data_IF_755751647052
#
_entry.id   IF_755751647052
#
_cell.length_a   1.000
_cell.length_b   1.000
_cell.length_c   1.000
_cell.angle_alpha   90.00
_cell.angle_beta   90.00
_cell.angle_gamma   90.00
#
_symmetry.space_group_name_H-M   'P 1'
#
loop_
_entity.id
_entity.type
_entity.pdbx_description
1 polymer ?
#
# COMPACT_ATOMS: atom_id res chain seq x y z
N UNK A 1 -12.11 -29.99 11.17
CA UNK A 1 -13.42 -30.36 11.41
C UNK A 1 -14.61 -29.89 10.58
N UNK A 2 -14.25 -28.18 10.06
CA UNK A 2 -15.15 -27.17 9.60
C UNK A 2 -15.44 -28.20 8.49
N UNK A 3 -13.63 -28.30 7.80
CA UNK A 3 -14.03 -28.54 5.80
C UNK A 3 -14.42 -29.83 6.13
N UNK A 4 -14.46 -30.34 6.82
CA UNK A 4 -14.79 -32.43 6.72
C UNK A 4 -16.37 -32.23 6.95
N UNK A 5 -17.08 -31.61 7.87
CA UNK A 5 -18.37 -31.80 8.00
C UNK A 5 -19.17 -30.54 6.87
N UNK A 6 -18.39 -29.81 6.96
CA UNK A 6 -19.28 -28.99 5.20
C UNK A 6 -19.43 -29.76 4.01
N UNK A 7 -17.84 -30.10 3.71
CA UNK A 7 -18.39 -31.41 2.38
C UNK A 7 -18.70 -32.62 2.97
N UNK A 8 -19.09 -33.00 3.90
CA UNK A 8 -20.12 -34.42 4.06
C UNK A 8 -21.41 -34.01 4.21
N UNK A 9 -21.83 -32.96 4.56
CA UNK A 9 -23.30 -32.41 4.77
C UNK A 9 -23.81 -32.41 3.11
N UNK A 10 -22.89 -31.41 2.71
CA UNK A 10 -23.23 -30.78 0.86
C UNK A 10 -23.31 -32.07 -0.01
N UNK A 11 -22.57 -33.35 0.54
CA UNK A 11 -22.51 -34.46 -0.59
C UNK A 11 -23.82 -35.25 -0.35
N UNK A 12 -24.16 -35.21 1.13
CA UNK A 12 -25.78 -36.48 1.76
C UNK A 12 -26.43 -35.06 0.85
N UNK A 13 -26.79 -33.86 1.06
CA UNK A 13 -27.29 -32.84 0.77
C UNK A 13 -27.70 -32.92 -1.14
N UNK A 14 -26.48 -33.34 -1.96
CA UNK A 14 -26.50 -33.24 -3.30
C UNK A 14 -27.39 -35.08 -3.61
N UNK A 15 -26.74 -36.24 -2.85
CA UNK A 15 -27.50 -37.38 -3.09
C UNK A 15 -28.83 -37.06 -2.88
N UNK A 16 -29.29 -36.83 -1.94
CA UNK A 16 -30.85 -36.54 -2.03
C UNK A 16 -31.63 -35.87 -3.22
N UNK A 17 -30.87 -34.99 -3.88
CA UNK A 17 -31.29 -34.54 -5.06
C UNK A 17 -31.52 -32.58 -4.52
N UNK A 18 -31.12 -32.38 -2.96
CA UNK A 18 -31.46 -31.20 -2.82
C UNK A 18 -30.66 -29.59 -3.13
N UNK A 19 -29.36 -30.93 -3.69
CA UNK A 19 -28.05 -29.62 -4.20
C UNK A 19 -27.66 -30.13 -5.41
N UNK A 20 -27.01 -29.25 -6.62
CA UNK A 20 -26.77 -29.57 -7.78
C UNK A 20 -25.38 -29.27 -7.83
N UNK A 21 -24.99 -29.52 -6.63
CA UNK A 21 -22.94 -29.75 -6.16
C UNK A 21 -23.06 -30.46 -5.38
N UNK A 22 -21.51 -30.99 -5.29
CA UNK A 22 -21.12 -32.01 -4.20
C UNK A 22 -20.05 -31.19 -3.74
N UNK A 23 -19.03 -29.88 -4.16
CA UNK A 23 -18.26 -29.38 -3.12
C UNK A 23 -18.99 -27.87 -3.02
N UNK A 24 -18.57 -27.51 -1.58
CA UNK A 24 -19.32 -25.96 -1.09
C UNK A 24 -18.09 -25.34 -1.57
N UNK A 25 -17.07 -25.69 -1.36
CA UNK A 25 -15.56 -24.59 -1.36
C UNK A 25 -14.97 -24.83 -2.69
N UNK A 26 -14.85 -24.62 -3.92
CA UNK A 26 -14.35 -24.76 -5.22
C UNK A 26 -12.61 -23.67 -5.07
N UNK A 27 -12.41 -23.26 -3.61
CA UNK A 27 -11.06 -23.02 -3.13
C UNK A 27 -10.68 -22.84 -1.67
N UNK A 28 -9.57 -23.60 -1.67
CA UNK A 28 -9.17 -23.37 -0.13
C UNK A 28 -7.96 -21.96 -0.10
N UNK A 29 -7.25 -21.30 0.75
CA UNK A 29 -6.60 -20.35 0.95
C UNK A 29 -6.04 -20.63 2.32
N UNK A 30 -4.84 -21.19 3.04
CA UNK A 30 -4.07 -21.72 3.73
C UNK A 30 -3.63 -20.29 4.53
N UNK A 31 -3.89 -19.87 5.68
CA UNK A 31 -3.02 -18.68 6.31
C UNK A 31 -2.31 -19.61 6.76
N UNK A 32 -0.90 -18.43 7.18
CA UNK A 32 0.15 -18.96 7.87
C UNK A 32 0.16 -19.47 9.55
N UNK A 33 0.93 -19.53 9.98
CA UNK A 33 0.88 -19.63 11.40
C UNK A 33 1.16 -17.85 12.29
N UNK A 34 0.38 -17.39 12.91
CA UNK A 34 0.68 -16.61 14.44
C UNK A 34 1.56 -17.37 15.25
N UNK A 35 2.67 -17.13 15.19
CA UNK A 35 3.78 -17.39 17.04
C UNK A 35 3.81 -16.45 17.40
N UNK A 36 4.39 -16.85 18.89
CA UNK A 36 4.82 -15.70 19.76
C UNK A 36 6.53 -16.45 20.56
N UNK A 37 7.03 -15.79 20.28
CA UNK A 37 8.27 -15.53 20.75
C UNK A 37 9.42 -17.14 20.09
N UNK A 38 9.09 -16.85 18.94
CA UNK A 38 9.75 -17.47 17.86
C UNK A 38 8.72 -19.13 17.97
N UNK A 39 8.03 -19.62 18.72
CA UNK A 39 7.60 -21.16 18.28
C UNK A 39 6.01 -20.83 19.01
N UNK A 40 5.39 -22.21 18.09
CA UNK A 40 3.82 -21.55 17.91
C UNK A 40 3.33 -21.38 19.33
N UNK A 41 2.01 -21.02 19.35
CA UNK A 41 1.49 -20.67 20.86
C UNK A 41 0.48 -22.34 21.26
N UNK A 42 0.71 -22.52 22.22
CA UNK A 42 0.58 -23.40 23.00
C UNK A 42 0.21 -23.31 24.91
N UNK A 43 -1.24 -23.51 25.26
CA UNK A 43 -1.81 -23.46 26.85
C UNK A 43 -0.29 -24.26 27.50
N UNK A 44 -0.01 -25.37 26.84
CA UNK A 44 1.02 -25.84 27.91
C UNK A 44 2.50 -25.12 27.82
N UNK A 45 2.29 -23.96 26.65
CA UNK A 45 4.15 -23.45 27.00
C UNK A 45 3.78 -22.02 27.59
N UNK A 46 2.50 -21.79 27.67
CA UNK A 46 2.29 -20.28 28.47
C UNK A 46 2.10 -18.79 27.28
N UNK A 47 2.59 -19.41 26.17
CA UNK A 47 2.80 -18.20 25.25
C UNK A 47 1.10 -18.14 24.47
N UNK A 48 0.47 -18.16 24.78
CA UNK A 48 -0.89 -17.86 23.98
C UNK A 48 -1.40 -16.54 24.47
N UNK A 49 -1.67 -15.51 23.21
CA UNK A 49 -2.19 -14.82 23.27
C UNK A 49 -3.90 -14.51 23.42
N UNK A 50 -4.21 -13.76 24.68
CA UNK A 50 -5.23 -13.08 25.02
C UNK A 50 -5.78 -12.06 23.82
N UNK A 51 -6.49 -11.87 22.82
CA UNK A 51 -6.67 -10.94 22.13
C UNK A 51 -7.60 -9.42 23.04
N UNK A 52 -8.63 -10.18 24.22
CA UNK A 52 -9.31 -9.10 24.80
C UNK A 52 -8.03 -8.44 25.66
N UNK A 53 -7.27 -8.62 26.10
CA UNK A 53 -6.27 -8.05 26.53
C UNK A 53 -6.09 -6.45 26.02
N UNK A 54 -5.00 -7.27 24.50
CA UNK A 54 -4.90 -6.10 23.60
C UNK A 54 -6.42 -5.23 22.80
N UNK A 55 -7.48 -5.56 22.97
CA UNK A 55 -8.33 -5.00 23.02
C UNK A 55 -8.57 -4.04 23.45
N UNK A 56 -9.04 -4.25 25.11
CA UNK A 56 -9.05 -3.08 25.78
C UNK A 56 -7.98 -2.09 26.23
N UNK A 57 -6.63 -2.59 25.61
CA UNK A 57 -5.75 -1.39 26.11
C UNK A 57 -5.73 -0.23 24.58
N UNK A 58 -5.29 -1.27 23.63
CA UNK A 58 -5.29 -0.43 22.04
C UNK A 58 -6.36 -0.08 21.09
N UNK A 59 -7.66 -0.81 21.26
CA UNK A 59 -8.91 -0.75 20.63
C UNK A 59 -8.47 -2.09 19.41
N UNK A 60 -9.96 -2.12 19.17
CA UNK A 60 -9.71 -3.51 18.10
C UNK A 60 -9.16 -3.33 16.63
N UNK A 61 -9.41 -2.16 16.50
CA UNK A 61 -9.05 -1.55 14.61
C UNK A 61 -7.30 -1.66 14.85
N UNK A 62 -6.83 -1.08 16.46
CA UNK A 62 -5.38 -1.48 15.88
C UNK A 62 -4.73 -2.88 16.25
N UNK A 63 -5.67 -3.86 16.97
CA UNK A 63 -5.15 -5.38 16.49
C UNK A 63 -5.33 -6.04 15.01
N UNK A 64 -6.41 -5.41 14.66
CA UNK A 64 -6.78 -6.01 13.59
C UNK A 64 -5.62 -5.49 12.36
N UNK A 65 -5.21 -4.64 12.39
CA UNK A 65 -4.44 -3.59 11.70
C UNK A 65 -2.78 -4.51 11.70
N UNK A 66 -2.88 -4.32 12.98
CA UNK A 66 -1.25 -5.03 13.55
C UNK A 66 -1.25 -6.47 13.20
N UNK A 67 -2.03 -7.30 13.47
CA UNK A 67 -2.00 -8.40 12.53
C UNK A 67 -2.33 -8.93 10.86
N UNK A 68 -3.15 -8.15 10.49
CA UNK A 68 -2.68 -7.92 8.98
C UNK A 68 -1.55 -7.09 8.66
N UNK A 69 -0.69 -6.40 9.53
CA UNK A 69 0.85 -5.81 8.76
C UNK A 69 1.43 -7.08 9.44
N UNK A 70 1.44 -7.79 9.85
CA UNK A 70 2.62 -9.03 10.73
C UNK A 70 3.36 -9.58 9.97
N UNK A 71 2.82 -9.64 8.41
CA UNK A 71 3.56 -10.81 7.70
C UNK A 71 2.34 -11.00 6.37
N UNK A 72 3.07 -11.73 5.40
CA UNK A 72 2.50 -12.71 4.53
C UNK A 72 1.23 -13.58 4.88
N UNK A 73 -0.13 -13.51 4.45
CA UNK A 73 -0.87 -14.28 5.58
C UNK A 73 -0.99 -15.54 4.86
N UNK A 74 -0.24 -15.86 4.11
CA UNK A 74 -0.17 -17.37 4.00
C UNK A 74 1.38 -17.89 4.87
N UNK A 75 1.71 -16.68 5.25
CA UNK A 75 3.20 -17.29 5.78
C UNK A 75 3.26 -16.95 7.13
N UNK A 76 2.13 -16.07 8.00
CA UNK A 76 1.97 -15.85 9.59
C UNK A 76 2.96 -15.03 9.55
N UNK A 77 3.16 -14.96 11.36
CA UNK A 77 4.30 -13.75 11.43
C UNK A 77 4.49 -14.36 13.36
N UNK A 78 5.84 -13.52 13.57
CA UNK A 78 6.00 -13.70 15.35
C UNK A 78 5.40 -12.22 15.83
N UNK A 79 4.26 -12.63 16.80
CA UNK A 79 3.52 -11.66 17.97
C UNK A 79 4.86 -11.01 18.29
N UNK A 80 5.00 -9.79 18.29
CA UNK A 80 5.71 -8.97 19.17
C UNK A 80 4.84 -7.54 19.71
N UNK A 81 4.83 -7.26 21.36
CA UNK A 81 3.72 -6.39 21.99
C UNK A 81 4.12 -5.00 21.66
N UNK A 82 5.62 -4.42 21.26
CA UNK A 82 5.78 -3.43 20.53
C UNK A 82 5.06 -3.04 19.17
N UNK A 83 5.14 -3.97 18.20
CA UNK A 83 4.34 -3.76 17.17
C UNK A 83 2.89 -3.13 16.77
N UNK A 84 2.23 -3.42 18.19
CA UNK A 84 1.05 -3.11 18.75
C UNK A 84 0.77 -1.48 18.88
N UNK A 85 2.05 -1.35 19.59
CA UNK A 85 2.29 0.53 19.62
C UNK A 85 2.02 1.35 18.65
N UNK A 86 2.81 0.67 17.76
CA UNK A 86 2.94 1.43 15.70
C UNK A 86 1.86 1.05 15.24
N UNK A 87 0.97 0.44 15.51
CA UNK A 87 -0.62 0.30 14.98
C UNK A 87 -1.49 1.24 15.27
N UNK A 88 -1.67 1.14 16.86
CA UNK A 88 -2.17 2.47 17.02
C UNK A 88 -2.09 3.89 16.98
N UNK A 89 -0.39 4.03 17.33
CA UNK A 89 -0.10 5.66 16.70
C UNK A 89 -0.62 5.63 15.35
N UNK A 90 -0.33 5.11 14.56
CA UNK A 90 -0.77 5.40 12.86
C UNK A 90 -2.03 5.88 13.17
N UNK A 91 -2.88 4.82 13.90
CA UNK A 91 -4.66 5.25 13.83
C UNK A 91 -4.65 6.52 14.33
N UNK A 92 -4.35 6.54 15.58
CA UNK A 92 -4.36 7.97 16.29
C UNK A 92 -3.90 9.08 15.31
N UNK A 93 -2.76 9.11 14.27
CA UNK A 93 -2.26 10.20 13.54
C UNK A 93 -3.59 10.10 12.24
N UNK A 94 -4.00 8.90 12.08
CA UNK A 94 -5.17 8.72 10.81
C UNK A 94 -5.93 10.11 11.43
N UNK A 95 -6.72 9.48 12.46
CA UNK A 95 -7.67 10.26 13.16
C UNK A 95 -7.49 11.78 13.24
N UNK A 96 -5.77 12.09 13.79
CA UNK A 96 -6.07 13.82 14.20
C UNK A 96 -5.95 14.50 12.54
N UNK A 97 -5.38 13.65 11.27
CA UNK A 97 -4.75 14.46 10.09
C UNK A 97 -6.60 14.58 9.76
N UNK A 98 -7.19 13.53 9.44
CA UNK A 98 -8.53 13.74 8.96
C UNK A 98 -9.79 15.01 9.60
N UNK A 99 -9.26 14.88 10.89
CA UNK A 99 -10.23 15.95 11.52
C UNK A 99 -9.66 17.63 11.86
N UNK A 100 -8.52 17.24 11.17
CA UNK A 100 -7.65 19.06 10.94
C UNK A 100 -7.90 19.31 9.81
N UNK A 101 -8.53 20.32 9.81
CA UNK A 101 -9.04 21.60 8.88
C UNK A 101 -7.84 22.04 7.96
N UNK A 102 -6.66 22.20 8.66
CA UNK A 102 -5.79 22.58 8.02
C UNK A 102 -5.15 21.86 6.82
N UNK A 103 -5.25 20.41 6.92
CA UNK A 103 -5.25 19.44 6.19
C UNK A 103 -6.33 18.65 4.79
N UNK A 104 -7.92 19.54 5.30
CA UNK A 104 -8.79 19.51 3.63
C UNK A 104 -8.68 21.27 3.41
N UNK A 105 -9.35 20.44 2.34
CA UNK A 105 -9.74 22.08 0.73
C UNK A 105 -10.94 21.47 0.10
N UNK A 106 -11.34 22.10 -0.52
CA UNK A 106 -12.51 22.04 -1.78
C UNK A 106 -12.18 20.95 -2.41
N UNK A 107 -10.34 20.72 -3.31
CA UNK A 107 -9.70 20.11 -3.86
C UNK A 107 -8.80 19.86 -3.33
N UNK A 108 -8.31 18.41 -3.67
CA UNK A 108 -7.22 18.11 -2.85
C UNK A 108 -6.08 18.28 -4.36
N UNK A 109 -4.76 18.80 -3.41
CA UNK A 109 -3.60 18.84 -3.59
C UNK A 109 -2.98 18.32 -5.01
N UNK A 110 -2.53 18.07 -6.17
CA UNK A 110 -2.36 17.27 -7.42
C UNK A 110 -1.24 16.04 -6.50
N UNK A 111 -0.39 15.96 -5.65
CA UNK A 111 0.62 15.06 -5.12
C UNK A 111 -0.45 14.28 -4.56
N UNK A 112 -1.38 14.56 -3.50
CA UNK A 112 -2.11 13.88 -2.69
C UNK A 112 -3.20 12.94 -3.71
N UNK A 113 -3.55 13.80 -4.64
CA UNK A 113 -4.55 12.95 -5.71
C UNK A 113 -4.16 11.55 -6.66
N UNK A 114 -2.73 12.36 -6.78
CA UNK A 114 -1.89 11.25 -7.31
C UNK A 114 -1.47 9.93 -6.59
N UNK A 115 -0.67 10.09 -5.40
CA UNK A 115 -0.72 9.14 -4.55
C UNK A 115 -2.22 8.05 -4.34
N UNK A 116 -2.84 9.03 -3.81
CA UNK A 116 -4.87 8.13 -3.32
C UNK A 116 -4.78 7.42 -4.60
N UNK A 117 -4.53 7.88 -5.99
CA UNK A 117 -4.84 6.96 -7.10
C UNK A 117 -3.98 5.66 -7.28
N UNK A 118 -2.61 5.71 -6.97
CA UNK A 118 -1.03 4.57 -6.88
C UNK A 118 -1.91 4.05 -5.85
N UNK A 119 -2.44 4.54 -4.19
CA UNK A 119 -3.20 3.86 -3.46
C UNK A 119 -3.91 2.90 -3.65
N UNK A 120 -5.28 3.24 -4.35
CA UNK A 120 -6.35 2.93 -4.94
C UNK A 120 -5.44 1.66 -5.62
N UNK A 121 -5.44 1.64 -6.69
CA UNK A 121 -4.99 0.86 -7.53
C UNK A 121 -4.15 -0.31 -6.79
N UNK A 122 -2.87 0.11 -5.89
CA UNK A 122 -2.26 -0.76 -5.41
C UNK A 122 -3.18 -1.77 -3.87
N UNK A 123 -3.95 -1.25 -3.27
CA UNK A 123 -4.79 -1.84 -2.52
C UNK A 123 -5.94 -2.32 -3.35
N UNK A 124 -6.17 -2.08 -3.71
CA UNK A 124 -7.17 -3.19 -4.98
C UNK A 124 -6.48 -4.78 -5.06
N UNK A 125 -5.88 -4.47 -5.60
CA UNK A 125 -4.99 -5.70 -6.39
C UNK A 125 -4.32 -6.51 -4.94
N UNK A 126 -3.70 -5.63 -3.73
CA UNK A 126 -3.11 -6.27 -3.03
C UNK A 126 -4.59 -6.96 -2.32
N UNK A 127 -5.44 -6.93 -1.98
CA UNK A 127 -6.49 -7.19 -1.44
C UNK A 127 -7.39 -8.46 -1.82
N UNK A 128 -7.50 -8.58 -3.63
CA UNK A 128 -7.31 -9.56 -3.73
C UNK A 128 -6.53 -10.72 -4.49
N UNK A 129 -4.98 -10.56 -3.14
CA UNK A 129 -4.73 -11.04 -3.77
C UNK A 129 -3.78 -11.38 -2.23
N UNK A 130 -4.91 -11.24 -1.05
CA UNK A 130 -4.68 -11.39 -0.04
C UNK A 130 -3.72 -10.79 1.05
N UNK A 131 -2.72 -9.83 -0.11
CA UNK A 131 -1.37 -9.39 0.54
C UNK A 131 -1.79 -8.12 1.18
N UNK A 132 -2.42 -8.33 2.91
CA UNK A 132 -2.96 -7.58 3.37
C UNK A 132 -1.79 -6.67 4.55
N UNK A 133 -0.58 -7.12 4.47
CA UNK A 133 0.58 -6.37 4.72
C UNK A 133 0.57 -5.57 4.01
N UNK A 134 1.28 -5.50 2.54
CA UNK A 134 1.06 -4.76 1.75
C UNK A 134 0.03 -3.71 1.62
N UNK A 135 -1.33 -3.94 1.76
CA UNK A 135 -2.60 -2.55 2.06
C UNK A 135 -1.94 -1.97 3.03
N UNK A 136 -2.08 -2.56 4.34
CA UNK A 136 -1.54 -1.69 5.31
C UNK A 136 -0.11 -0.52 5.33
N UNK A 137 0.98 -0.96 4.52
CA UNK A 137 2.18 -0.30 3.76
C UNK A 137 1.25 0.76 3.28
N UNK A 138 0.56 0.81 2.30
CA UNK A 138 0.58 1.59 1.07
C UNK A 138 -0.65 2.49 1.97
N UNK A 139 -1.33 2.50 2.74
CA UNK A 139 -2.44 3.16 3.48
C UNK A 139 -1.51 3.78 4.57
N UNK A 140 -0.39 3.36 5.75
CA UNK A 140 0.58 4.25 5.49
C UNK A 140 1.32 5.01 5.05
N UNK A 141 1.41 4.75 3.64
CA UNK A 141 2.40 5.72 2.68
C UNK A 141 1.46 7.07 2.56
N UNK A 142 0.29 6.67 2.55
CA UNK A 142 -0.43 7.72 1.52
C UNK A 142 -0.55 8.59 2.66
N UNK A 143 -1.36 8.07 4.05
CA UNK A 143 -1.65 8.93 5.02
C UNK A 143 0.01 9.86 5.53
N UNK A 144 1.17 9.44 5.31
CA UNK A 144 2.42 9.93 5.48
C UNK A 144 2.44 11.07 4.65
N UNK A 145 2.49 11.17 2.89
CA UNK A 145 1.98 12.08 2.04
C UNK A 145 1.37 13.05 2.27
N UNK A 146 0.06 12.58 2.88
CA UNK A 146 -1.33 13.39 3.02
C UNK A 146 -0.87 14.43 4.39
N UNK A 147 -0.17 14.13 4.96
CA UNK A 147 0.65 15.14 6.67
C UNK A 147 1.91 15.59 5.97
N UNK A 148 2.34 15.68 4.78
CA UNK A 148 3.75 16.45 4.43
C UNK A 148 2.73 18.33 4.74
N UNK A 149 3.46 19.17 4.57
CA UNK A 149 3.16 20.58 4.47
C UNK A 149 2.49 20.87 3.27
N UNK A 150 1.98 21.52 3.34
CA UNK A 150 1.13 21.97 2.00
C UNK A 150 0.26 21.28 1.49
N UNK A 151 0.40 19.82 2.08
CA UNK A 151 -0.89 19.12 1.06
C UNK A 151 -2.14 18.65 1.79
N UNK A 152 -2.83 18.75 0.89
CA UNK A 152 -4.71 18.66 1.36
C UNK A 152 -5.23 17.89 0.57
N UNK A 153 -6.36 17.54 1.58
CA UNK A 153 -7.20 16.28 0.34
C UNK A 153 -8.61 16.89 0.68
N UNK A 154 -9.74 16.65 -0.41
CA UNK A 154 -10.88 17.24 -0.26
C UNK A 154 -11.94 15.93 -0.13
N UNK A 155 -12.98 16.33 1.04
CA UNK A 155 -14.07 15.47 1.40
C UNK A 155 -14.25 14.15 0.57
N UNK A 156 -14.51 14.54 -0.90
CA UNK A 156 -14.86 13.15 -1.43
C UNK A 156 -13.31 11.61 -1.90
N UNK A 157 -12.03 12.86 -1.23
CA UNK A 157 -11.03 12.03 -1.44
C UNK A 157 -10.91 11.43 -0.01
N UNK A 158 -10.44 12.33 1.04
CA UNK A 158 -10.79 11.47 2.12
C UNK A 158 -11.82 10.24 2.64
N UNK A 159 -13.10 10.48 1.50
CA UNK A 159 -14.07 9.27 2.13
C UNK A 159 -13.55 8.27 1.52
N UNK A 160 -12.79 8.32 0.05
CA UNK A 160 -12.47 7.08 -0.48
C UNK A 160 -11.12 6.51 0.54
N UNK A 161 -10.38 7.21 0.50
CA UNK A 161 -9.34 6.68 1.86
C UNK A 161 -9.85 5.74 3.20
N UNK A 162 -10.63 6.35 3.63
CA UNK A 162 -11.59 6.02 5.16
C UNK A 162 -11.93 4.51 4.42
N UNK A 163 -12.74 4.30 3.33
CA UNK A 163 -13.11 3.26 2.27
C UNK A 163 -12.20 1.89 2.15
N UNK A 164 -10.52 2.75 1.85
CA UNK A 164 -9.80 1.93 1.59
C UNK A 164 -9.54 1.31 2.98
N UNK A 165 -9.57 1.96 4.01
CA UNK A 165 -8.91 1.59 5.45
C UNK A 165 -10.13 0.12 6.08
N UNK A 166 -11.68 1.16 5.68
CA UNK A 166 -12.59 -0.14 6.68
C UNK A 166 -12.75 -0.99 6.49
N UNK A 167 -11.85 -2.14 5.82
CA UNK A 167 -11.54 -3.54 5.98
C UNK A 167 -10.90 -3.99 7.06
N UNK A 168 -9.86 -3.17 7.53
CA UNK A 168 -9.22 -3.57 8.41
C UNK A 168 -9.31 -2.65 9.97
N UNK A 169 -9.48 -1.57 9.89
CA UNK A 169 -10.30 -0.27 10.75
C UNK A 169 -11.63 -0.34 10.71
N UNK A 170 -12.50 -1.14 10.84
CA UNK A 170 -13.91 -0.77 10.72
C UNK A 170 -14.30 0.62 11.40
N UNK A 171 -14.18 0.47 13.09
CA UNK A 171 -14.81 1.53 13.71
C UNK A 171 -14.27 2.97 13.70
N UNK A 172 -12.65 2.62 13.78
CA UNK A 172 -12.48 4.30 13.47
C UNK A 172 -12.81 5.05 11.71
N UNK A 173 -12.92 4.02 11.03
CA UNK A 173 -13.13 4.50 9.33
C UNK A 173 -14.61 5.09 9.62
N UNK A 174 -15.65 4.56 10.18
CA UNK A 174 -16.86 4.36 10.31
C UNK A 174 -17.36 5.67 11.29
N UNK A 175 -16.19 6.04 12.28
CA UNK A 175 -16.69 7.67 12.98
C UNK A 175 -15.82 8.23 12.35
N UNK A 176 -15.02 8.29 11.76
CA UNK A 176 -14.62 9.46 10.75
C UNK A 176 -15.08 9.91 9.69
N UNK A 177 -15.99 8.96 9.28
CA UNK A 177 -16.32 9.00 7.94
C UNK A 177 -17.88 9.78 8.71
N UNK A 178 -18.83 9.85 9.64
CA UNK A 178 -19.63 10.06 9.84
C UNK A 178 -19.47 11.65 10.56
N UNK A 179 -17.82 11.58 10.73
CA UNK A 179 -17.48 13.31 11.94
C UNK A 179 -17.05 14.24 10.61
N UNK A 180 -16.77 13.91 9.01
CA UNK A 180 -16.71 14.27 8.30
C UNK A 180 -18.41 14.35 7.52
N UNK A 181 -19.37 13.88 7.47
CA UNK A 181 -20.59 14.61 7.06
C UNK A 181 -20.56 13.49 5.98
N UNK A 182 -20.42 12.24 5.88
CA UNK A 182 -20.40 11.39 5.21
C UNK A 182 -21.92 10.84 5.20
N UNK A 183 -22.62 10.07 4.40
CA UNK A 183 -23.95 9.71 4.32
C UNK A 183 -23.84 7.91 4.15
N UNK A 184 -24.67 7.74 5.27
CA UNK A 184 -24.99 6.10 5.21
C UNK A 184 -24.08 5.71 6.52
N UNK A 185 -23.91 4.55 5.90
CA UNK A 185 -22.33 3.52 6.43
C UNK A 185 -21.18 3.84 5.48
N UNK A 186 -20.14 3.58 6.24
CA UNK A 186 -19.12 3.69 4.91
C UNK A 186 -19.19 1.96 4.69
N UNK A 187 -19.12 0.80 4.95
CA UNK A 187 -18.96 -0.30 4.16
C UNK A 187 -20.15 -0.64 3.35
N UNK A 188 -20.96 0.35 2.78
CA UNK A 188 -21.99 0.04 2.25
C UNK A 188 -22.03 0.94 0.75
N UNK A 189 -20.66 1.65 1.28
CA UNK A 189 -20.27 2.67 0.20
C UNK A 189 -19.52 1.90 -1.18
N UNK A 190 -19.54 2.08 -2.19
CA UNK A 190 -18.99 1.93 -3.70
C UNK A 190 -17.43 1.35 -3.62
N UNK A 191 -16.56 0.71 -3.65
CA UNK A 191 -14.86 0.54 -3.95
C UNK A 191 -14.66 1.71 -4.83
N UNK A 192 -13.48 2.65 -4.29
CA UNK A 192 -13.37 3.48 -4.71
C UNK A 192 -12.49 4.01 -5.76
N UNK A 193 -13.15 4.26 -6.87
CA UNK A 193 -12.46 4.65 -8.25
C UNK A 193 -11.35 5.68 -8.06
N UNK A 194 -10.67 5.63 -9.64
CA UNK A 194 -9.57 6.38 -9.89
C UNK A 194 -9.44 6.74 -11.03
N UNK A 195 -9.03 8.00 -11.72
CA UNK A 195 -8.73 8.56 -13.27
C UNK A 195 -7.18 7.80 -13.67
N UNK A 196 -7.78 6.75 -14.51
CA UNK A 196 -6.12 6.33 -15.10
C UNK A 196 -4.87 7.22 -15.19
N UNK A 197 -4.99 8.27 -15.48
CA UNK A 197 -4.34 9.25 -16.44
C UNK A 197 -3.65 9.92 -15.20
N UNK A 198 -4.03 10.03 -13.97
CA UNK A 198 -3.18 10.27 -12.69
C UNK A 198 -2.26 9.08 -12.57
N UNK A 199 -2.47 8.09 -13.30
CA UNK A 199 -0.99 7.20 -12.94
C UNK A 199 0.17 7.13 -13.87
N UNK A 200 -0.21 7.70 -15.10
CA UNK A 200 0.54 8.24 -16.11
C UNK A 200 1.75 9.17 -14.86
N UNK A 201 2.72 8.58 -15.22
CA UNK A 201 4.05 9.49 -15.04
C UNK A 201 4.59 10.52 -15.84
N UNK A 202 3.85 11.51 -15.95
CA UNK A 202 4.76 12.92 -16.62
C UNK A 202 6.44 12.92 -16.62
N UNK A 203 6.71 12.30 -15.74
CA UNK A 203 8.20 12.45 -15.56
C UNK A 203 9.03 11.31 -15.00
N UNK A 204 9.94 11.13 -15.67
CA UNK A 204 10.78 9.33 -15.36
C UNK A 204 11.97 10.24 -15.03
N UNK A 205 12.56 9.35 -13.91
CA UNK A 205 14.22 9.35 -13.20
C UNK A 205 14.83 8.82 -14.26
N UNK A 206 15.59 9.47 -14.82
CA UNK A 206 16.45 8.97 -15.83
C UNK A 206 18.03 8.49 -15.10
N UNK A 207 18.26 7.68 -14.95
CA UNK A 207 19.80 7.36 -14.39
C UNK A 207 21.19 7.90 -15.34
N UNK A 208 21.69 8.67 -14.52
CA UNK A 208 23.25 9.04 -15.30
C UNK A 208 24.56 8.21 -15.12
N UNK A 209 24.77 7.42 -15.56
CA UNK A 209 26.43 6.61 -15.38
C UNK A 209 27.21 7.39 -16.75
N UNK A 210 28.21 7.37 -15.65
CA UNK A 210 30.03 7.67 -16.26
C UNK A 210 30.55 6.47 -16.36
N UNK A 211 30.75 5.66 -16.85
CA UNK A 211 31.81 4.41 -17.01
C UNK A 211 31.24 3.32 -16.25
N UNK A 212 29.64 3.42 -15.81
CA UNK A 212 28.84 2.38 -15.34
C UNK A 212 28.94 2.85 -13.63
N UNK A 213 29.33 4.11 -13.21
CA UNK A 213 29.17 4.43 -12.09
C UNK A 213 28.01 5.80 -11.69
N UNK A 214 27.04 5.24 -11.36
CA UNK A 214 26.18 6.48 -11.08
C UNK A 214 26.67 7.98 -10.72
N UNK A 215 26.00 8.60 -11.23
CA UNK A 215 26.85 10.09 -10.94
C UNK A 215 25.31 11.11 -10.90
N UNK A 216 24.39 11.12 -11.38
CA UNK A 216 23.35 12.09 -11.34
C UNK A 216 22.34 11.02 -11.52
N UNK A 217 20.90 11.97 -11.35
CA UNK A 217 19.49 11.56 -11.81
C UNK A 217 19.06 12.68 -12.78
N UNK A 218 18.40 12.62 -13.61
CA UNK A 218 17.74 13.54 -14.22
C UNK A 218 16.42 13.00 -14.70
N UNK A 219 15.39 14.33 -13.67
CA UNK A 219 13.81 14.17 -14.27
C UNK A 219 13.48 15.08 -15.60
N UNK A 220 12.97 13.78 -16.81
CA UNK A 220 12.95 14.26 -18.13
C UNK A 220 11.29 13.62 -17.89
N UNK A 221 10.29 14.46 -18.87
CA UNK A 221 8.85 13.77 -19.46
C UNK A 221 9.23 12.21 -19.81
N UNK A 222 8.27 11.60 -19.90
CA UNK A 222 7.79 10.53 -20.30
C UNK A 222 8.34 10.15 -21.99
N UNK A 223 7.81 11.44 -22.62
CA UNK A 223 7.71 11.35 -23.86
C UNK A 223 9.48 12.08 -24.38
N UNK A 224 9.98 13.37 -23.89
CA UNK A 224 11.19 13.39 -23.74
C UNK A 224 12.40 11.93 -23.43
N UNK A 225 12.20 11.58 -22.15
CA UNK A 225 12.60 9.92 -21.88
C UNK A 225 13.27 8.77 -22.87
N UNK A 226 12.65 8.90 -24.06
CA UNK A 226 12.55 8.23 -25.34
C UNK A 226 13.60 8.97 -26.40
N UNK A 227 13.85 9.99 -26.24
CA UNK A 227 14.92 10.81 -27.29
C UNK A 227 16.08 11.17 -26.47
N UNK A 228 16.89 10.11 -27.37
CA UNK A 228 18.61 10.39 -26.72
C UNK A 228 18.94 11.75 -26.44
N UNK A 229 18.87 12.57 -27.50
CA UNK A 229 19.20 14.02 -27.64
C UNK A 229 19.03 14.92 -26.79
N UNK A 230 17.82 14.86 -26.02
CA UNK A 230 17.03 15.56 -25.15
C UNK A 230 17.78 14.89 -23.50
N UNK A 231 17.86 13.45 -23.43
CA UNK A 231 18.19 12.99 -22.01
C UNK A 231 19.61 12.93 -22.16
N UNK A 232 20.33 13.12 -23.13
CA UNK A 232 21.89 13.60 -23.20
C UNK A 232 22.16 15.22 -22.60
N UNK A 233 21.32 16.06 -23.69
CA UNK A 233 22.04 17.53 -22.90
C UNK A 233 20.87 17.37 -21.71
N UNK A 234 20.02 17.53 -20.96
CA UNK A 234 19.67 17.20 -19.60
C UNK A 234 21.01 16.70 -18.89
N UNK A 235 21.21 15.36 -19.10
CA UNK A 235 22.22 14.75 -18.51
C UNK A 235 23.93 15.75 -18.28
N UNK A 236 23.93 16.12 -19.72
CA UNK A 236 25.40 17.11 -19.39
C UNK A 236 25.19 18.43 -18.75
N UNK A 237 23.92 18.72 -18.18
CA UNK A 237 23.79 19.98 -17.32
C UNK A 237 23.82 19.61 -16.09
N UNK A 238 23.95 18.60 -15.74
CA UNK A 238 24.46 18.20 -14.05
C UNK A 238 25.88 18.32 -13.77
N UNK A 239 26.17 19.08 -13.06
CA UNK A 239 27.86 19.80 -12.49
C UNK A 239 28.66 17.99 -12.11
N UNK A 240 27.55 17.27 -11.45
CA UNK A 240 28.37 15.75 -11.32
C UNK A 240 28.67 15.04 -12.44
N UNK A 241 28.15 15.20 -13.72
CA UNK A 241 28.23 14.30 -14.82
C UNK A 241 29.39 15.17 -15.31
N UNK A 242 29.17 17.19 -15.37
CA UNK A 242 30.40 17.65 -16.18
C UNK A 242 31.89 17.43 -15.75
N UNK A 243 31.66 17.05 -14.47
CA UNK A 243 33.40 16.81 -13.69
C UNK A 243 34.07 15.86 -14.73
N UNK A 244 33.32 14.45 -15.20
CA UNK A 244 33.98 13.40 -15.82
C UNK A 244 34.00 13.35 -17.31
N UNK A 245 32.82 13.96 -17.87
CA UNK A 245 32.36 14.60 -19.16
C UNK A 245 33.32 15.66 -19.38
N UNK A 246 34.26 15.49 -19.44
CA UNK A 246 34.83 16.86 -20.33
C UNK A 246 34.90 16.59 -21.31
N UNK A 247 34.51 17.96 -22.62
CA UNK A 247 34.54 17.67 -24.08
C UNK A 247 33.97 16.32 -24.43
N UNK A 248 32.71 16.40 -25.35
CA UNK A 248 32.04 15.09 -25.79
C UNK A 248 32.52 14.32 -26.62
N UNK A 249 33.48 13.60 -26.20
CA UNK A 249 34.18 12.77 -27.30
C UNK A 249 33.76 11.22 -26.20
N UNK A 250 33.14 10.91 -26.26
CA UNK A 250 32.62 9.82 -25.43
C UNK A 250 32.03 8.82 -26.14
N UNK A 251 31.80 7.06 -25.77
CA UNK A 251 30.33 6.94 -26.41
C UNK A 251 29.98 6.83 -25.51
N UNK A 252 28.26 7.15 -26.01
CA UNK A 252 27.39 7.41 -25.56
C UNK A 252 26.20 6.04 -25.67
N UNK A 253 26.13 5.20 -24.35
CA UNK A 253 24.75 3.87 -24.41
C UNK A 253 23.84 4.55 -23.37
N UNK A 254 22.44 4.40 -24.26
CA UNK A 254 21.30 5.06 -24.56
C UNK A 254 20.18 3.92 -23.84
N UNK A 255 19.76 3.89 -23.34
CA UNK A 255 18.38 3.14 -22.90
C UNK A 255 17.36 3.82 -22.71
N UNK A 256 16.30 3.65 -23.78
CA UNK A 256 14.90 4.56 -23.82
C UNK A 256 14.29 4.56 -22.31
N UNK A 257 13.65 5.65 -21.86
CA UNK A 257 13.22 5.68 -20.25
C UNK A 257 13.91 4.91 -19.40
N UNK A 258 15.37 4.32 -18.89
CA UNK A 258 15.69 3.60 -18.61
C UNK A 258 16.97 4.22 -17.61
N UNK A 259 17.59 4.85 -18.94
CA UNK A 259 19.23 5.02 -18.46
C UNK A 259 20.19 5.55 -19.81
N UNK A 260 21.26 6.62 -19.21
CA UNK A 260 22.03 7.14 -19.77
C UNK A 260 23.51 6.88 -19.53
N UNK A 261 24.68 6.07 -19.96
CA UNK A 261 25.97 6.01 -19.52
C UNK A 261 26.79 6.62 -20.22
N UNK A 262 27.79 7.63 -19.99
CA UNK A 262 28.85 7.68 -20.94
C UNK A 262 29.56 7.16 -20.70
N UNK A 263 30.54 6.84 -21.65
CA UNK A 263 32.12 5.82 -21.58
C UNK A 263 32.86 6.73 -22.08
N UNK A 264 33.77 7.24 -20.91
CA UNK A 264 34.88 7.93 -21.32
C UNK A 264 36.20 7.19 -21.01
N UNK A 265 37.35 7.92 -21.79
CA UNK A 265 38.29 7.20 -21.69
C UNK A 265 39.07 8.13 -20.65
N UNK A 266 39.52 7.31 -19.58
CA UNK A 266 40.61 7.87 -18.84
C UNK A 266 41.99 8.47 -19.11
#
# INVERSE_FOLDING_TARGET
LHLLYSRFVTMALADWGYLSFEEPFPFLYSHGLIIKDGSKMSKSKGNVINPDEYIGKYGADALRCYLMFLGPYDQGGDFQDSGMQGGRKWLDRVYRTVLDENKRADESTEKTKRKLAETIEKVQKDYARFSYNTVVAALMEFSNVWREEGEKLAKKDIEKFLTLLAPLAPFISEELYQQIGGEGLIHKQGWPQFEKKLLERKQVDIPVQVNGKLRAVVQISKEDSEDKDVVVKSALQEEQVQKYVKDAGGEVVFVPGRLVNFVVED
#
